data_IF_068883049355
#
_entry.id   IF_068883049355
#
_cell.length_a   1.000
_cell.length_b   1.000
_cell.length_c   1.000
_cell.angle_alpha   90.00
_cell.angle_beta   90.00
_cell.angle_gamma   90.00
#
_symmetry.space_group_name_H-M   'P 1'
#
loop_
_entity.id
_entity.type
_entity.pdbx_description
1 polymer ?
#
# COMPACT_ATOMS: atom_id res chain seq x y z
N UNK A 1 -42.62 -99.94 -64.17
CA UNK A 1 -42.26 -100.18 -62.96
C UNK A 1 -41.18 -98.84 -62.50
N UNK A 2 -41.70 -98.00 -61.93
CA UNK A 2 -40.25 -97.12 -61.15
C UNK A 2 -40.11 -95.93 -61.66
N UNK A 3 -40.62 -94.60 -61.61
CA UNK A 3 -40.43 -93.29 -61.53
C UNK A 3 -38.84 -92.61 -62.45
N UNK A 4 -38.87 -91.45 -62.80
CA UNK A 4 -38.97 -90.43 -62.88
C UNK A 4 -37.73 -89.37 -62.65
N UNK A 5 -37.40 -88.28 -62.75
CA UNK A 5 -37.09 -86.57 -62.56
C UNK A 5 -36.02 -86.30 -63.39
N UNK A 6 -36.18 -85.09 -63.36
CA UNK A 6 -35.64 -84.33 -64.65
C UNK A 6 -34.97 -82.84 -63.97
N UNK A 7 -33.32 -82.14 -64.58
CA UNK A 7 -33.17 -80.94 -65.13
C UNK A 7 -32.19 -80.43 -66.06
N UNK A 8 -32.04 -80.18 -66.64
CA UNK A 8 -32.36 -78.41 -66.62
C UNK A 8 -30.77 -77.75 -66.24
N UNK A 9 -29.70 -77.03 -66.72
CA UNK A 9 -29.88 -75.94 -67.80
C UNK A 9 -28.29 -75.09 -68.45
N UNK A 10 -28.54 -75.04 -69.58
CA UNK A 10 -27.33 -73.54 -70.47
C UNK A 10 -25.86 -73.17 -69.70
N UNK A 11 -25.48 -73.11 -70.80
CA UNK A 11 -25.25 -71.61 -71.76
C UNK A 11 -24.27 -70.33 -70.98
N UNK A 12 -22.76 -69.56 -71.30
CA UNK A 12 -21.95 -70.00 -72.65
C UNK A 12 -21.00 -68.90 -72.46
N UNK A 13 -19.82 -69.40 -73.13
CA UNK A 13 -18.79 -68.14 -73.73
C UNK A 13 -18.32 -67.26 -73.47
N UNK A 14 -17.34 -66.49 -73.21
CA UNK A 14 -15.75 -66.68 -74.46
C UNK A 14 -14.70 -65.33 -73.49
N UNK A 15 -13.35 -66.22 -73.55
CA UNK A 15 -12.12 -65.32 -74.39
C UNK A 15 -11.58 -64.20 -73.59
N UNK A 16 -10.23 -64.57 -74.03
CA UNK A 16 -9.46 -63.35 -74.25
C UNK A 16 -7.95 -62.50 -73.00
N UNK A 17 -7.30 -62.97 -72.88
CA UNK A 17 -6.23 -61.46 -71.92
C UNK A 17 -5.50 -60.37 -72.49
N UNK A 18 -5.20 -59.69 -71.92
CA UNK A 18 -4.02 -59.28 -72.12
C UNK A 18 -3.91 -57.73 -71.49
N UNK A 19 -3.83 -57.42 -70.31
CA UNK A 19 -3.47 -55.81 -69.04
C UNK A 19 -2.86 -54.71 -70.01
N UNK A 20 -3.11 -53.62 -69.92
CA UNK A 20 -2.89 -52.64 -70.56
C UNK A 20 -2.43 -51.88 -68.65
N UNK A 21 -1.25 -51.23 -68.54
CA UNK A 21 -1.04 -50.19 -67.48
C UNK A 21 -2.03 -49.28 -67.03
N UNK A 22 -2.25 -49.28 -66.14
CA UNK A 22 -3.28 -48.33 -65.01
C UNK A 22 -2.33 -47.06 -65.20
N UNK A 23 -2.52 -46.20 -65.95
CA UNK A 23 -2.42 -44.19 -65.85
C UNK A 23 -3.00 -44.43 -64.50
N UNK A 24 -2.14 -44.05 -63.44
CA UNK A 24 -3.24 -43.25 -61.92
C UNK A 24 -3.91 -42.65 -62.82
N UNK A 25 -5.57 -42.69 -62.16
CA UNK A 25 -6.24 -41.84 -62.47
C UNK A 25 -6.72 -40.88 -61.11
N UNK A 26 -6.23 -39.27 -61.83
CA UNK A 26 -6.20 -38.25 -61.23
C UNK A 26 -6.94 -38.08 -59.85
N UNK A 27 -8.68 -38.82 -60.00
CA UNK A 27 -9.47 -39.04 -59.56
C UNK A 27 -10.00 -40.02 -58.79
N UNK A 28 -8.94 -40.87 -58.91
CA UNK A 28 -9.04 -41.96 -57.87
C UNK A 28 -8.47 -42.35 -56.58
N UNK A 29 -8.62 -41.84 -55.73
CA UNK A 29 -7.58 -41.26 -54.11
C UNK A 29 -7.58 -42.20 -53.79
N UNK A 30 -8.40 -43.01 -53.75
CA UNK A 30 -7.97 -44.00 -52.58
C UNK A 30 -6.84 -45.37 -54.09
N UNK A 31 -6.91 -45.36 -54.95
CA UNK A 31 -6.71 -45.77 -55.86
C UNK A 31 -7.33 -47.49 -56.03
N UNK A 32 -8.27 -47.90 -55.81
CA UNK A 32 -9.03 -49.01 -55.85
C UNK A 32 -9.68 -49.35 -57.38
N UNK A 33 -9.26 -48.35 -57.85
CA UNK A 33 -9.69 -48.30 -59.33
C UNK A 33 -11.01 -47.91 -60.00
N UNK A 34 -11.99 -47.69 -59.09
CA UNK A 34 -13.78 -47.17 -59.21
C UNK A 34 -13.28 -45.50 -58.65
N UNK A 35 -13.71 -44.31 -59.62
CA UNK A 35 -14.35 -43.55 -59.23
C UNK A 35 -15.49 -43.49 -58.51
N UNK A 36 -15.73 -43.11 -56.68
CA UNK A 36 -16.85 -43.36 -56.10
C UNK A 36 -17.28 -42.45 -55.52
N UNK A 37 -18.24 -42.51 -54.36
CA UNK A 37 -18.32 -41.42 -52.91
C UNK A 37 -16.98 -41.09 -52.11
N UNK A 38 -16.39 -42.48 -52.23
CA UNK A 38 -15.32 -42.64 -50.93
C UNK A 38 -14.08 -42.22 -51.99
N UNK A 39 -13.81 -41.85 -52.99
CA UNK A 39 -12.60 -40.69 -53.55
C UNK A 39 -12.96 -39.41 -53.96
N UNK A 40 -14.59 -38.93 -53.64
CA UNK A 40 -14.77 -37.69 -53.10
C UNK A 40 -14.56 -37.58 -51.66
N UNK A 41 -14.94 -38.41 -50.72
CA UNK A 41 -14.27 -38.51 -49.66
C UNK A 41 -13.00 -38.06 -48.99
N UNK A 42 -12.35 -38.94 -49.56
CA UNK A 42 -10.66 -39.07 -49.70
C UNK A 42 -10.30 -37.56 -50.24
N UNK A 43 -10.64 -36.68 -51.20
CA UNK A 43 -10.72 -35.51 -51.72
C UNK A 43 -10.73 -34.38 -50.89
N UNK A 44 -12.32 -34.72 -50.20
CA UNK A 44 -12.24 -33.87 -49.09
C UNK A 44 -11.81 -34.01 -47.72
N UNK A 45 -11.16 -34.97 -47.32
CA UNK A 45 -9.91 -35.29 -46.38
C UNK A 45 -8.54 -34.97 -47.10
N UNK A 46 -8.20 -33.95 -47.83
CA UNK A 46 -6.74 -33.74 -48.65
C UNK A 46 -7.01 -31.84 -47.95
N UNK A 47 -8.55 -31.52 -47.43
CA UNK A 47 -9.04 -30.00 -47.50
C UNK A 47 -8.80 -30.09 -45.66
N UNK A 48 -8.23 -30.56 -45.49
CA UNK A 48 -7.53 -30.40 -43.82
C UNK A 48 -8.48 -30.04 -42.61
N UNK A 49 -9.86 -29.52 -42.73
CA UNK A 49 -10.47 -29.32 -41.83
C UNK A 49 -11.27 -30.28 -40.98
N UNK A 50 -11.46 -30.45 -39.33
CA UNK A 50 -12.33 -30.94 -38.51
C UNK A 50 -13.42 -30.29 -38.18
N UNK A 51 -14.76 -30.81 -37.67
CA UNK A 51 -15.96 -30.52 -37.05
C UNK A 51 -15.55 -30.63 -35.47
N UNK A 52 -15.56 -30.27 -35.05
CA UNK A 52 -14.64 -30.76 -33.33
C UNK A 52 -15.68 -31.07 -32.32
N UNK A 53 -16.92 -30.16 -32.78
CA UNK A 53 -18.48 -29.82 -31.83
C UNK A 53 -19.58 -30.45 -32.96
N UNK A 54 -19.41 -30.75 -33.88
CA UNK A 54 -20.35 -31.26 -34.63
C UNK A 54 -21.63 -30.03 -34.67
N UNK A 55 -21.39 -28.64 -34.95
CA UNK A 55 -22.70 -27.76 -35.29
C UNK A 55 -22.80 -27.82 -36.87
N UNK A 56 -21.62 -28.21 -37.75
CA UNK A 56 -21.82 -28.04 -39.24
C UNK A 56 -20.90 -26.90 -39.87
N UNK A 57 -20.14 -26.43 -39.16
CA UNK A 57 -18.92 -25.44 -39.65
C UNK A 57 -17.49 -26.32 -39.01
N UNK A 58 -16.70 -25.50 -40.06
CA UNK A 58 -15.27 -26.25 -39.83
C UNK A 58 -14.45 -25.25 -39.18
N UNK A 59 -13.26 -26.25 -38.24
CA UNK A 59 -12.55 -25.73 -37.36
C UNK A 59 -11.84 -24.88 -38.04
N UNK A 60 -11.61 -24.50 -39.12
CA UNK A 60 -11.01 -23.53 -39.33
C UNK A 60 -11.69 -22.05 -39.87
N UNK A 61 -13.04 -22.06 -39.92
CA UNK A 61 -13.70 -20.93 -40.24
C UNK A 61 -14.78 -21.11 -38.91
N UNK A 62 -14.17 -21.29 -38.25
CA UNK A 62 -15.23 -21.56 -36.83
C UNK A 62 -14.20 -21.12 -35.71
N UNK A 63 -14.23 -20.05 -34.79
CA UNK A 63 -13.71 -19.46 -33.77
C UNK A 63 -14.09 -19.79 -32.51
N UNK A 64 -14.83 -21.00 -32.34
CA UNK A 64 -15.48 -21.72 -31.15
C UNK A 64 -16.13 -22.71 -31.22
N UNK A 65 -14.65 -23.37 -31.30
CA UNK A 65 -15.56 -24.78 -30.82
C UNK A 65 -15.43 -25.90 -29.98
N UNK A 66 -15.53 -25.29 -28.76
CA UNK A 66 -15.59 -25.53 -27.52
C UNK A 66 -17.13 -25.36 -27.04
N UNK A 67 -18.10 -26.57 -27.23
CA UNK A 67 -19.19 -26.76 -26.46
C UNK A 67 -19.22 -26.17 -24.94
N UNK A 68 -18.74 -26.16 -24.03
CA UNK A 68 -18.34 -25.70 -22.81
C UNK A 68 -18.31 -24.03 -22.73
N UNK A 69 -17.71 -23.65 -23.62
CA UNK A 69 -17.62 -21.90 -23.73
C UNK A 69 -19.40 -21.17 -23.27
N UNK A 70 -18.97 -20.27 -22.48
CA UNK A 70 -20.14 -19.86 -22.15
C UNK A 70 -20.99 -19.09 -23.18
N UNK A 71 -19.95 -18.69 -24.14
CA UNK A 71 -20.73 -17.73 -25.36
C UNK A 71 -20.94 -18.62 -26.85
N UNK A 72 -21.01 -20.09 -26.49
CA UNK A 72 -21.12 -20.73 -27.68
C UNK A 72 -22.36 -20.77 -28.52
N UNK A 73 -22.31 -20.83 -29.74
CA UNK A 73 -23.12 -20.49 -30.04
C UNK A 73 -22.90 -21.26 -31.75
N UNK A 74 -24.05 -21.85 -32.35
CA UNK A 74 -23.70 -22.64 -34.03
C UNK A 74 -23.17 -21.81 -34.93
N UNK A 75 -22.87 -20.92 -35.17
CA UNK A 75 -22.41 -19.40 -36.20
C UNK A 75 -21.39 -18.44 -35.24
N UNK A 76 -20.41 -18.81 -34.50
CA UNK A 76 -20.18 -17.85 -33.77
C UNK A 76 -18.94 -16.62 -34.41
N UNK A 77 -19.76 -15.71 -34.39
CA UNK A 77 -18.73 -14.40 -35.31
C UNK A 77 -17.75 -13.88 -34.68
N UNK A 78 -17.40 -14.77 -32.81
CA UNK A 78 -16.26 -14.32 -32.09
C UNK A 78 -15.60 -15.55 -31.69
N UNK A 79 -14.61 -15.34 -31.18
CA UNK A 79 -13.42 -16.31 -30.30
C UNK A 79 -14.53 -17.27 -28.80
N UNK A 80 -14.15 -18.35 -28.80
CA UNK A 80 -14.75 -18.67 -27.65
C UNK A 80 -14.57 -18.09 -26.24
N UNK A 81 -15.28 -17.97 -25.63
CA UNK A 81 -15.02 -16.96 -23.97
C UNK A 81 -15.51 -17.89 -22.92
N UNK A 82 -14.53 -18.10 -22.38
CA UNK A 82 -14.62 -18.72 -20.62
C UNK A 82 -15.73 -18.06 -19.89
N UNK A 83 -15.49 -18.61 -18.73
CA UNK A 83 -16.09 -17.96 -17.17
C UNK A 83 -14.43 -17.96 -16.63
N UNK A 84 -14.71 -16.84 -16.39
CA UNK A 84 -12.85 -16.37 -15.47
C UNK A 84 -13.53 -16.56 -13.93
N UNK A 85 -12.84 -16.46 -12.82
CA UNK A 85 -12.65 -17.03 -12.05
C UNK A 85 -13.95 -15.67 -11.11
N UNK A 86 -14.38 -14.83 -11.72
CA UNK A 86 -15.45 -13.90 -10.87
C UNK A 86 -16.75 -14.41 -11.72
N UNK A 87 -17.01 -16.10 -12.52
CA UNK A 87 -18.22 -16.10 -13.21
C UNK A 87 -18.27 -15.66 -14.26
N UNK A 88 -18.00 -14.47 -15.24
CA UNK A 88 -17.99 -13.40 -15.74
C UNK A 88 -17.30 -14.31 -17.32
N UNK A 89 -17.96 -14.34 -18.27
CA UNK A 89 -18.08 -14.83 -19.83
C UNK A 89 -17.30 -13.76 -20.46
N UNK A 90 -16.20 -14.09 -20.99
CA UNK A 90 -15.18 -13.51 -21.13
C UNK A 90 -14.31 -12.35 -20.71
N UNK A 91 -14.23 -12.75 -19.86
CA UNK A 91 -13.61 -11.86 -18.63
C UNK A 91 -12.39 -12.15 -18.44
N UNK A 92 -11.68 -10.99 -18.10
CA UNK A 92 -10.37 -10.89 -18.01
C UNK A 92 -9.54 -11.25 -16.83
N UNK A 93 -10.30 -11.45 -15.80
CA UNK A 93 -10.20 -11.95 -14.49
C UNK A 93 -9.22 -13.62 -13.41
N UNK A 94 -7.70 -13.09 -14.09
CA UNK A 94 -6.90 -13.97 -13.65
C UNK A 94 -6.40 -14.96 -12.14
N UNK A 95 -7.61 -14.11 -11.30
CA UNK A 95 -7.36 -14.79 -9.83
C UNK A 95 -8.11 -13.89 -9.06
N UNK A 96 -9.06 -14.10 -7.89
CA UNK A 96 -9.84 -13.57 -7.08
C UNK A 96 -10.16 -14.70 -5.48
N UNK A 97 -8.77 -14.06 -4.94
CA UNK A 97 -8.39 -14.70 -3.81
C UNK A 97 -8.94 -14.82 -2.81
N UNK A 98 -9.57 -14.31 -2.06
CA UNK A 98 -10.67 -13.78 -0.81
C UNK A 98 -11.77 -14.14 -1.40
N UNK A 99 -12.47 -14.44 -2.80
CA UNK A 99 -14.09 -14.08 -2.92
C UNK A 99 -15.18 -13.12 -3.03
N UNK A 100 -14.39 -11.83 -2.99
CA UNK A 100 -14.98 -10.57 -2.54
C UNK A 100 -15.82 -10.24 -3.92
N UNK A 101 -15.44 -10.78 -5.03
CA UNK A 101 -16.23 -10.50 -6.21
C UNK A 101 -15.24 -9.22 -7.07
N UNK A 102 -14.03 -9.16 -6.68
CA UNK A 102 -13.32 -8.21 -7.48
C UNK A 102 -11.69 -8.98 -8.03
N UNK A 103 -11.22 -8.50 -9.05
CA UNK A 103 -9.69 -9.24 -9.23
C UNK A 103 -8.85 -8.62 -8.54
N UNK A 104 -7.91 -10.02 -8.15
CA UNK A 104 -6.93 -9.42 -7.81
C UNK A 104 -5.75 -8.15 -8.12
N UNK A 105 -5.73 -7.93 -9.32
CA UNK A 105 -5.15 -7.15 -10.25
C UNK A 105 -5.27 -5.54 -10.23
N UNK A 106 -6.72 -5.49 -9.47
CA UNK A 106 -7.65 -4.19 -9.63
C UNK A 106 -8.55 -4.08 -7.70
N UNK A 107 -7.95 -5.14 -7.30
CA UNK A 107 -8.83 -5.17 -5.80
C UNK A 107 -7.31 -4.51 -4.83
N UNK A 108 -8.11 -3.52 -4.38
CA UNK A 108 -7.26 -3.21 -3.34
C UNK A 108 -7.17 -3.42 -2.04
N UNK A 109 -7.91 -4.43 -1.51
CA UNK A 109 -7.58 -5.52 -0.50
C UNK A 109 -7.93 -6.86 -0.54
N UNK A 110 -6.31 -7.54 -0.90
CA UNK A 110 -6.96 -8.74 -0.87
C UNK A 110 -6.89 -9.53 0.20
N UNK A 111 -7.86 -10.11 0.84
CA UNK A 111 -8.29 -10.38 2.20
C UNK A 111 -9.60 -10.08 2.53
N UNK A 112 -9.76 -10.07 4.23
CA UNK A 112 -10.24 -9.21 4.59
C UNK A 112 -9.79 -7.57 5.42
N UNK A 113 -10.84 -6.63 5.02
CA UNK A 113 -10.87 -5.14 5.99
C UNK A 113 -11.01 -5.74 6.95
N UNK A 114 -10.61 -5.22 8.24
CA UNK A 114 -11.29 -4.80 9.31
C UNK A 114 -11.96 -4.07 10.03
N UNK A 115 -12.34 -3.83 11.17
CA UNK A 115 -13.58 -2.74 11.58
C UNK A 115 -12.82 -1.31 11.43
N UNK A 116 -11.63 -1.28 11.13
CA UNK A 116 -10.87 0.34 10.64
C UNK A 116 -10.78 0.31 9.19
N UNK A 117 -10.77 -0.59 8.17
CA UNK A 117 -10.89 -0.29 6.63
C UNK A 117 -9.47 -0.32 6.97
N UNK A 118 -8.52 -1.18 7.31
CA UNK A 118 -7.41 -1.55 6.96
C UNK A 118 -7.49 -2.90 6.59
N UNK A 119 -6.87 -3.52 5.30
CA UNK A 119 -6.75 -4.40 4.86
C UNK A 119 -5.76 -5.32 5.68
N UNK A 120 -6.53 -6.49 5.62
CA UNK A 120 -5.50 -7.93 6.62
C UNK A 120 -4.99 -6.95 7.90
N UNK A 121 -6.09 -5.95 8.47
CA UNK A 121 -5.73 -4.82 9.64
C UNK A 121 -5.82 -5.63 10.81
N UNK A 122 -4.78 -4.93 12.00
CA UNK A 122 -4.96 -5.55 13.48
C UNK A 122 -5.94 -5.30 13.94
N UNK A 123 -7.34 -4.94 13.53
CA UNK A 123 -8.44 -4.76 13.94
C UNK A 123 -8.35 -3.51 15.39
N UNK A 124 -9.36 -2.95 15.71
CA UNK A 124 -10.05 -1.87 16.26
C UNK A 124 -9.29 -2.47 17.92
N UNK A 125 -8.83 -1.05 18.25
CA UNK A 125 -7.70 -1.31 20.14
C UNK A 125 -8.87 -0.55 20.62
N UNK A 126 -8.52 -1.26 21.87
CA UNK A 126 -9.46 -0.42 22.84
C UNK A 126 -10.77 -0.33 23.21
N UNK A 127 -11.72 -1.26 22.35
CA UNK A 127 -12.77 -2.14 22.32
C UNK A 127 -13.52 -1.74 23.79
N UNK A 128 -14.54 -0.79 24.16
CA UNK A 128 -15.02 -0.26 25.02
C UNK A 128 -16.68 -1.08 25.18
N UNK A 129 -17.17 -1.48 26.15
CA UNK A 129 -18.72 -1.81 25.81
C UNK A 129 -18.78 -0.67 26.33
N UNK A 130 -20.16 0.02 25.81
CA UNK A 130 -21.17 0.80 26.80
C UNK A 130 -22.38 1.18 27.23
N UNK A 131 -22.81 -0.32 26.81
CA UNK A 131 -23.90 -0.75 27.04
C UNK A 131 -24.39 -1.99 26.76
N UNK A 132 -25.13 -2.59 27.44
CA UNK A 132 -25.87 -3.86 27.22
C UNK A 132 -27.54 -3.34 27.04
N UNK A 133 -27.98 -3.68 26.46
CA UNK A 133 -29.52 -3.61 26.00
C UNK A 133 -30.12 -5.66 26.37
N UNK A 134 -30.56 -5.76 27.35
CA UNK A 134 -31.08 -7.20 27.04
C UNK A 134 -32.47 -6.87 27.25
N UNK A 135 -32.95 -7.59 25.88
CA UNK A 135 -34.90 -7.97 25.36
C UNK A 135 -35.27 -8.91 26.38
N UNK A 136 -36.15 -8.56 27.14
CA UNK A 136 -36.91 -9.39 27.83
C UNK A 136 -38.28 -9.97 27.14
N UNK A 137 -38.90 -11.50 27.26
CA UNK A 137 -40.02 -11.48 26.44
C UNK A 137 -40.82 -12.01 27.89
N UNK A 138 -42.54 -12.23 27.86
CA UNK A 138 -42.96 -13.05 29.07
C UNK A 138 -44.09 -14.11 28.58
N UNK A 139 -44.60 -14.91 29.01
CA UNK A 139 -45.51 -15.97 29.20
C UNK A 139 -46.20 -15.75 30.49
N UNK A 140 -47.44 -15.60 30.25
CA UNK A 140 -48.60 -15.75 31.92
C UNK A 140 -48.50 -17.13 32.00
N UNK A 141 -49.10 -18.15 33.08
CA UNK A 141 -49.03 -19.11 33.35
C UNK A 141 -50.01 -19.20 34.40
N UNK A 142 -50.98 -19.32 33.88
CA UNK A 142 -52.41 -19.22 33.81
C UNK A 142 -52.84 -20.77 35.42
N UNK A 143 -52.15 -21.69 35.99
CA UNK A 143 -52.29 -22.39 36.94
C UNK A 143 -51.85 -21.64 38.01
N UNK A 144 -50.73 -21.02 38.06
CA UNK A 144 -49.84 -20.71 39.26
C UNK A 144 -50.04 -19.04 39.54
N UNK A 145 -50.74 -18.61 38.34
CA UNK A 145 -50.85 -16.89 38.36
C UNK A 145 -50.03 -16.07 38.10
N UNK A 146 -49.53 -16.66 37.98
CA UNK A 146 -47.33 -16.06 37.77
C UNK A 146 -46.66 -15.66 36.32
N UNK A 147 -46.19 -14.40 35.55
CA UNK A 147 -45.57 -14.35 34.97
C UNK A 147 -44.25 -14.78 34.69
N UNK A 148 -43.64 -15.94 33.82
CA UNK A 148 -42.40 -16.29 33.67
C UNK A 148 -41.80 -15.09 32.07
N UNK A 149 -40.81 -14.68 32.84
CA UNK A 149 -39.84 -13.13 32.10
C UNK A 149 -38.70 -14.42 31.70
N UNK A 150 -38.44 -14.21 30.65
CA UNK A 150 -36.64 -14.81 29.79
C UNK A 150 -36.63 -13.80 29.44
N UNK A 151 -34.59 -13.79 28.96
CA UNK A 151 -34.67 -12.98 27.86
C UNK A 151 -34.54 -13.74 26.25
N UNK A 152 -34.92 -12.68 25.40
CA UNK A 152 -34.80 -13.14 24.08
C UNK A 152 -34.26 -12.68 22.90
N UNK A 153 -33.01 -11.86 23.20
CA UNK A 153 -32.04 -11.13 22.65
C UNK A 153 -31.37 -10.44 23.64
N UNK A 154 -29.89 -10.27 23.49
CA UNK A 154 -29.09 -8.95 23.99
C UNK A 154 -28.66 -8.29 22.98
N UNK A 155 -28.81 -6.71 23.13
CA UNK A 155 -27.73 -5.86 22.08
C UNK A 155 -26.61 -4.72 22.74
N UNK A 156 -25.41 -5.02 22.42
CA UNK A 156 -24.47 -4.59 22.43
C UNK A 156 -23.78 -3.24 21.82
N UNK A 157 -23.99 -2.21 22.80
CA UNK A 157 -23.17 -0.90 21.82
C UNK A 157 -21.82 -0.88 22.17
N UNK A 158 -20.96 -0.70 21.79
CA UNK A 158 -19.80 -0.93 21.47
C UNK A 158 -18.98 0.19 20.94
N UNK A 159 -17.97 1.23 21.86
CA UNK A 159 -17.13 1.85 21.01
C UNK A 159 -15.78 1.37 21.01
N UNK A 160 -14.76 1.54 20.02
CA UNK A 160 -13.50 1.24 19.71
C UNK A 160 -12.62 2.25 19.31
N UNK A 161 -11.54 2.38 19.44
CA UNK A 161 -10.71 3.50 18.47
C UNK A 161 -9.78 2.79 17.76
N UNK A 162 -9.79 3.25 16.40
CA UNK A 162 -9.29 2.91 15.11
C UNK A 162 -8.06 3.46 15.64
N UNK A 163 -6.87 3.25 16.74
CA UNK A 163 -5.26 3.92 16.80
C UNK A 163 -5.01 3.57 15.46
N UNK A 164 -4.41 5.18 14.42
CA UNK A 164 -3.54 4.87 12.93
C UNK A 164 -2.61 3.91 13.28
N UNK A 165 -2.97 2.88 12.37
CA UNK A 165 -1.94 1.83 12.33
C UNK A 165 -0.98 2.07 11.56
N UNK A 166 0.61 2.85 11.74
CA UNK A 166 1.47 3.28 10.59
C UNK A 166 2.04 2.06 9.76
N UNK A 167 1.31 2.34 8.82
CA UNK A 167 1.10 1.17 7.28
C UNK A 167 2.26 1.86 6.55
N UNK A 168 2.70 3.18 6.54
CA UNK A 168 3.58 4.02 5.68
C UNK A 168 4.07 4.96 5.97
N UNK A 169 4.70 5.89 5.61
CA UNK A 169 5.20 7.24 6.05
C UNK A 169 4.13 8.16 5.13
N UNK A 170 3.60 9.49 5.83
CA UNK A 170 2.79 9.52 5.17
C UNK A 170 1.63 9.61 6.52
N UNK A 171 1.32 8.53 7.17
CA UNK A 171 0.11 8.22 8.41
C UNK A 171 0.53 9.01 9.41
N UNK A 172 -0.34 9.03 10.54
CA UNK A 172 -0.46 9.98 11.56
C UNK A 172 0.08 9.05 12.47
N UNK A 173 1.15 9.16 13.42
CA UNK A 173 1.68 8.90 14.15
C UNK A 173 0.96 9.75 15.95
N UNK A 174 0.23 8.60 16.69
CA UNK A 174 -0.14 9.17 17.85
C UNK A 174 1.21 9.10 19.21
N UNK A 175 1.27 10.59 19.50
CA UNK A 175 2.67 10.33 20.48
C UNK A 175 2.04 11.74 21.70
N UNK A 176 2.18 10.85 22.57
CA UNK A 176 1.83 12.12 24.39
C UNK A 176 0.72 12.78 24.01
N UNK A 177 -0.48 12.08 23.09
CA UNK A 177 -1.72 12.59 23.02
C UNK A 177 -1.53 13.85 22.00
N UNK A 178 -0.94 14.00 20.78
CA UNK A 178 -1.00 14.31 19.81
C UNK A 178 -0.43 14.05 18.43
N UNK A 179 -1.15 13.77 17.30
CA UNK A 179 -1.14 13.05 16.25
C UNK A 179 0.00 13.64 15.30
N UNK A 180 0.93 13.07 14.97
CA UNK A 180 2.10 13.72 13.76
C UNK A 180 2.04 13.24 12.57
N UNK A 181 1.93 14.08 11.55
CA UNK A 181 2.04 13.98 10.30
C UNK A 181 3.46 13.30 10.02
N UNK A 182 3.44 12.68 9.38
CA UNK A 182 4.32 11.65 8.97
C UNK A 182 5.27 11.97 7.23
N UNK A 183 6.96 12.13 7.08
CA UNK A 183 6.61 11.95 5.46
C UNK A 183 7.88 11.06 4.95
N UNK A 184 7.60 10.60 3.96
CA UNK A 184 9.29 9.58 3.42
C UNK A 184 10.14 10.80 2.80
N UNK A 185 11.55 10.55 3.05
CA UNK A 185 12.44 11.66 2.59
C UNK A 185 13.30 10.33 2.02
N UNK A 186 13.44 10.18 0.95
CA UNK A 186 14.65 9.09 0.48
C UNK A 186 13.58 7.38 0.85
N UNK A 187 14.60 6.60 1.63
CA UNK A 187 14.00 5.23 2.35
C UNK A 187 13.59 5.56 3.72
N UNK A 188 13.73 7.16 4.29
CA UNK A 188 13.43 6.76 5.38
C UNK A 188 12.03 8.01 6.15
N UNK A 189 11.50 7.37 6.81
CA UNK A 189 10.16 8.39 7.01
C UNK A 189 10.60 9.09 8.66
N UNK A 190 9.97 9.99 8.50
CA UNK A 190 10.94 11.25 9.05
C UNK A 190 9.15 12.07 9.52
N UNK A 191 9.50 12.76 11.05
CA UNK A 191 7.57 13.34 11.68
C UNK A 191 7.99 14.76 10.51
N UNK A 192 6.93 15.19 10.22
CA UNK A 192 6.63 16.50 9.24
C UNK A 192 6.59 17.53 9.81
N UNK A 193 6.72 17.65 11.55
CA UNK A 193 7.08 18.48 12.25
C UNK A 193 7.50 18.27 13.36
N UNK A 194 8.19 19.34 14.24
CA UNK A 194 8.75 19.00 15.44
C UNK A 194 8.57 18.63 16.82
N UNK A 195 8.46 17.90 17.48
CA UNK A 195 8.63 17.02 18.80
C UNK A 195 7.97 17.95 19.74
N UNK A 196 6.70 17.51 20.47
CA UNK A 196 5.96 18.47 20.94
C UNK A 196 5.90 17.53 22.75
N UNK A 197 6.97 16.78 22.59
CA UNK A 197 7.09 16.46 23.85
C UNK A 197 7.17 16.81 25.26
N UNK A 198 6.29 17.55 25.96
CA UNK A 198 7.06 18.19 27.15
C UNK A 198 6.40 17.82 28.66
N UNK A 199 7.24 16.64 29.33
CA UNK A 199 6.84 15.90 30.30
C UNK A 199 7.26 17.18 31.77
N UNK A 200 7.92 18.19 31.37
CA UNK A 200 8.57 19.08 32.28
C UNK A 200 8.49 20.49 31.52
N UNK A 201 8.94 21.55 32.48
CA UNK A 201 9.00 22.69 31.41
C UNK A 201 9.75 23.28 32.39
N UNK A 202 10.77 24.17 31.93
CA UNK A 202 12.65 24.98 32.52
C UNK A 202 11.81 26.53 31.89
N UNK A 203 11.97 27.21 32.95
CA UNK A 203 12.57 28.90 32.53
C UNK A 203 13.78 29.04 31.32
N UNK A 204 13.59 29.52 30.25
CA UNK A 204 15.05 29.68 29.74
C UNK A 204 16.41 30.01 30.31
N UNK A 205 16.25 31.06 31.42
CA UNK A 205 17.45 31.67 32.34
C UNK A 205 18.04 29.85 33.22
N UNK A 206 17.32 28.74 33.19
CA UNK A 206 17.82 27.44 33.71
C UNK A 206 18.47 26.69 32.35
N UNK A 207 19.17 25.42 32.64
CA UNK A 207 19.92 24.68 31.68
C UNK A 207 21.07 23.82 32.12
N UNK A 208 21.68 23.04 31.98
CA UNK A 208 23.61 22.47 31.82
C UNK A 208 23.27 21.59 30.65
N UNK A 209 24.63 20.84 30.83
CA UNK A 209 24.74 19.70 29.50
C UNK A 209 24.57 18.68 30.36
N UNK A 210 24.09 18.31 31.17
CA UNK A 210 24.12 17.09 31.98
C UNK A 210 22.81 16.07 32.39
N UNK A 211 21.73 17.59 32.38
CA UNK A 211 20.37 16.78 33.41
C UNK A 211 19.85 17.44 31.85
N UNK A 212 18.27 16.71 31.80
CA UNK A 212 17.60 17.17 31.08
C UNK A 212 16.78 18.48 31.14
N UNK A 213 16.22 19.70 30.08
CA UNK A 213 15.60 20.98 29.92
C UNK A 213 14.70 20.68 29.11
N UNK A 214 13.86 21.43 29.34
CA UNK A 214 12.76 21.43 28.09
C UNK A 214 12.14 22.97 28.33
N UNK A 215 11.65 23.64 26.87
CA UNK A 215 11.49 25.01 27.12
C UNK A 215 10.20 24.78 25.66
N UNK A 216 9.78 25.82 26.45
CA UNK A 216 8.52 26.92 25.24
C UNK A 216 8.84 28.37 25.04
N UNK A 217 9.41 28.27 23.40
CA UNK A 217 9.14 29.67 23.25
C UNK A 217 9.05 30.66 23.67
N UNK A 218 9.35 31.83 24.67
CA UNK A 218 8.88 33.03 25.04
C UNK A 218 7.83 32.26 26.43
N UNK A 219 7.90 31.03 27.12
CA UNK A 219 7.28 30.96 28.52
C UNK A 219 8.74 31.03 28.95
N UNK A 220 8.39 31.56 30.45
CA UNK A 220 9.47 31.76 32.02
C UNK A 220 9.04 31.06 33.13
N UNK A 221 7.99 30.21 33.06
CA UNK A 221 6.98 29.28 33.66
C UNK A 221 7.41 28.18 33.92
N UNK A 222 6.86 27.25 35.23
CA UNK A 222 6.99 25.62 35.09
C UNK A 222 6.04 24.47 35.04
N UNK A 223 4.66 25.07 34.88
CA UNK A 223 3.49 24.40 34.48
C UNK A 223 3.40 24.48 33.11
N UNK A 224 3.36 22.67 32.88
CA UNK A 224 2.97 22.60 31.94
C UNK A 224 1.76 22.92 30.77
N UNK A 225 0.79 22.86 31.59
CA UNK A 225 -0.05 23.34 31.51
C UNK A 225 -0.65 24.66 30.45
N UNK A 226 0.01 25.43 31.75
CA UNK A 226 -0.04 26.66 30.97
C UNK A 226 1.23 27.25 29.85
N UNK A 227 2.26 26.47 29.89
CA UNK A 227 3.29 26.20 28.52
C UNK A 227 2.62 25.38 27.35
N UNK A 228 1.79 24.18 27.35
CA UNK A 228 1.40 23.98 25.79
C UNK A 228 0.02 24.89 25.37
N UNK A 229 -0.59 25.54 26.72
CA UNK A 229 -1.42 26.90 25.76
C UNK A 229 -0.81 27.91 24.83
N UNK A 230 0.72 27.83 25.00
CA UNK A 230 0.95 29.13 24.35
C UNK A 230 1.19 29.22 22.65
N UNK A 231 0.73 29.90 21.90
CA UNK A 231 1.16 29.74 20.59
C UNK A 231 1.91 29.46 20.27
N UNK A 232 3.25 29.45 20.78
CA UNK A 232 4.88 29.19 20.39
C UNK A 232 4.58 27.61 20.36
N UNK A 233 4.39 26.95 21.30
CA UNK A 233 4.00 25.73 21.25
C UNK A 233 3.33 24.95 20.01
N UNK A 234 2.20 25.41 20.23
CA UNK A 234 1.55 25.15 19.00
C UNK A 234 1.95 25.31 17.79
N UNK A 235 2.74 26.71 17.49
CA UNK A 235 3.22 26.87 16.05
C UNK A 235 4.65 25.41 15.91
N UNK A 236 5.44 25.94 16.96
CA UNK A 236 7.19 25.59 16.90
C UNK A 236 7.34 24.23 17.99
N UNK A 237 6.81 23.43 18.79
CA UNK A 237 6.91 22.96 19.54
C UNK A 237 7.57 23.18 20.70
N UNK A 238 8.63 21.81 20.92
CA UNK A 238 9.56 22.53 22.39
C UNK A 238 10.81 22.40 22.16
N UNK A 239 11.69 23.30 22.58
CA UNK A 239 13.25 23.66 22.19
C UNK A 239 13.55 22.68 23.51
N UNK A 240 14.69 21.56 23.07
CA UNK A 240 15.11 20.22 24.39
C UNK A 240 16.59 20.92 24.05
N UNK A 241 17.67 20.65 25.24
CA UNK A 241 18.97 20.31 25.11
C UNK A 241 19.28 18.99 24.81
N UNK A 242 20.48 18.73 25.06
CA UNK A 242 21.05 17.71 24.51
C UNK A 242 20.43 16.29 25.31
N UNK A 243 20.74 16.54 26.13
CA UNK A 243 20.86 15.58 27.48
C UNK A 243 19.30 15.54 27.14
N UNK A 244 17.86 16.05 27.11
CA UNK A 244 16.50 16.21 26.76
C UNK A 244 16.12 14.78 26.02
N UNK A 245 17.10 15.46 24.80
CA UNK A 245 16.48 14.78 23.55
C UNK A 245 16.73 13.23 23.44
N UNK A 246 17.83 12.71 24.35
CA UNK A 246 18.20 11.50 25.14
C UNK A 246 17.66 10.51 25.57
N UNK A 247 16.95 11.56 26.49
CA UNK A 247 15.27 11.05 27.41
C UNK A 247 14.96 9.41 26.45
N UNK A 248 14.43 8.46 27.69
CA UNK A 248 13.60 7.79 26.89
C UNK A 248 12.14 8.06 26.64
N UNK A 249 11.46 7.91 25.23
CA UNK A 249 10.61 8.24 25.11
C UNK A 249 10.04 9.68 24.56
N UNK A 250 10.93 10.36 24.32
CA UNK A 250 11.15 11.67 23.16
C UNK A 250 10.41 11.05 22.09
N UNK A 251 10.57 10.25 21.38
CA UNK A 251 9.89 9.73 20.28
C UNK A 251 8.99 8.50 20.50
N UNK A 252 7.99 8.20 19.66
CA UNK A 252 7.18 6.66 20.06
C UNK A 252 7.71 5.64 19.65
N UNK A 253 7.31 4.77 20.37
CA UNK A 253 7.93 3.17 20.03
C UNK A 253 8.31 2.91 18.55
N UNK A 254 9.27 2.49 18.23
CA UNK A 254 9.53 2.35 16.40
C UNK A 254 10.12 3.58 16.31
N UNK A 255 10.39 4.75 16.56
CA UNK A 255 11.09 6.00 16.50
C UNK A 255 11.95 6.27 17.32
N UNK A 256 12.77 7.46 17.00
CA UNK A 256 14.23 7.70 17.42
C UNK A 256 14.84 8.90 17.33
N UNK A 257 15.40 9.89 17.84
CA UNK A 257 15.47 11.24 17.50
C UNK A 257 16.95 10.47 16.35
N UNK A 258 16.71 11.33 15.39
CA UNK A 258 18.00 10.81 13.54
C UNK A 258 19.28 11.09 14.63
N UNK A 259 20.12 10.41 14.12
CA UNK A 259 21.63 10.37 14.03
C UNK A 259 22.38 11.02 13.34
N UNK A 260 23.45 11.45 12.98
CA UNK A 260 24.01 12.43 11.90
C UNK A 260 24.37 11.79 11.08
N UNK A 261 24.49 10.07 10.30
CA UNK A 261 24.49 9.94 9.53
C UNK A 261 23.00 9.63 9.01
N UNK A 262 21.56 9.74 9.42
CA UNK A 262 20.27 9.56 8.88
C UNK A 262 20.30 10.79 8.17
N UNK A 263 20.43 11.73 9.15
CA UNK A 263 20.28 13.10 8.16
C UNK A 263 21.18 13.50 6.95
N UNK A 264 22.40 13.06 6.89
CA UNK A 264 23.26 13.06 6.08
C UNK A 264 22.36 11.92 4.52
N UNK A 265 22.16 10.95 5.23
CA UNK A 265 21.30 10.08 4.16
C UNK A 265 19.76 10.82 3.62
N UNK A 266 19.05 12.14 4.01
CA UNK A 266 17.80 12.43 4.09
C UNK A 266 18.60 13.75 3.08
N UNK A 267 19.74 14.34 3.85
CA UNK A 267 20.24 15.39 2.80
C UNK A 267 20.96 14.92 1.18
N UNK A 268 21.23 13.66 1.37
CA UNK A 268 21.77 13.06 -0.01
C UNK A 268 20.33 12.62 -0.98
N UNK A 269 19.02 12.51 -0.39
CA UNK A 269 18.32 12.12 -0.66
C UNK A 269 17.48 13.21 -1.34
N UNK A 270 17.65 14.07 -0.84
CA UNK A 270 17.48 15.72 -1.16
C UNK A 270 18.45 16.20 -2.55
N UNK A 271 18.94 15.45 -2.75
CA UNK A 271 20.03 16.22 -3.71
C UNK A 271 21.95 16.72 -3.29
N UNK A 272 21.91 16.63 -2.17
CA UNK A 272 23.38 16.36 -1.80
C UNK A 272 24.14 15.23 -2.34
N UNK A 273 25.62 15.57 -2.80
CA UNK A 273 26.55 14.98 -3.19
C UNK A 273 27.02 13.97 -1.61
N UNK A 274 27.36 13.15 -1.32
CA UNK A 274 27.74 12.51 -0.27
C UNK A 274 28.97 13.73 0.63
N UNK A 275 30.19 13.71 -0.61
CA UNK A 275 31.24 14.84 0.07
C UNK A 275 30.47 16.27 0.43
N UNK A 276 29.47 16.39 0.06
CA UNK A 276 29.03 17.52 0.76
C UNK A 276 28.08 17.77 2.21
N UNK A 277 27.15 16.31 2.14
CA UNK A 277 26.41 16.30 3.39
C UNK A 277 27.50 15.95 4.71
N UNK A 278 28.71 14.67 4.55
CA UNK A 278 30.02 14.83 5.39
C UNK A 278 30.62 16.08 5.64
N UNK A 279 30.98 17.32 5.00
CA UNK A 279 31.46 18.32 5.20
C UNK A 279 30.39 19.26 6.48
N UNK A 280 31.10 20.11 6.96
CA UNK A 280 30.59 20.99 8.37
C UNK A 280 30.69 22.47 6.98
N UNK A 281 29.73 23.40 8.00
CA UNK A 281 29.27 24.57 7.99
C UNK A 281 28.15 24.14 6.45
N UNK A 282 27.50 25.61 6.21
CA UNK A 282 26.92 25.51 5.31
C UNK A 282 27.38 24.84 4.03
N UNK A 283 25.97 23.99 3.43
CA UNK A 283 26.78 23.28 2.32
C UNK A 283 25.24 22.82 1.69
N UNK A 284 25.20 22.55 0.18
CA UNK A 284 24.06 21.74 -0.66
C UNK A 284 22.76 22.33 -0.82
N UNK A 285 23.48 24.16 -1.11
CA UNK A 285 22.18 24.41 -1.50
C UNK A 285 21.38 24.18 -2.90
N UNK A 286 20.48 24.06 -3.20
CA UNK A 286 19.00 24.74 -2.19
C UNK A 286 18.31 23.87 -1.65
N UNK A 287 18.76 22.55 -1.10
CA UNK A 287 18.28 21.35 -0.39
C UNK A 287 18.13 21.93 0.85
N UNK A 288 18.41 23.09 1.49
CA UNK A 288 17.99 23.49 2.59
C UNK A 288 16.09 24.73 2.21
N UNK A 289 16.15 25.12 0.90
CA UNK A 289 15.04 25.73 0.73
C UNK A 289 13.92 24.24 0.60
N UNK A 290 13.85 23.40 -0.03
CA UNK A 290 13.41 21.73 -0.19
C UNK A 290 12.66 21.40 1.25
N UNK A 291 13.49 22.14 2.65
CA UNK A 291 13.37 21.34 3.90
C UNK A 291 12.61 22.51 4.35
N UNK A 292 12.82 24.02 4.16
CA UNK A 292 11.83 25.03 4.94
C UNK A 292 10.55 24.75 4.77
N UNK A 293 10.23 25.21 5.86
CA UNK A 293 8.39 25.42 5.33
C UNK A 293 8.49 26.89 4.21
N UNK A 294 6.94 26.69 3.53
CA UNK A 294 6.33 27.60 2.66
C UNK A 294 6.05 29.22 3.51
N UNK A 295 6.32 29.18 4.87
CA UNK A 295 5.48 30.53 5.57
C UNK A 295 6.62 29.98 7.14
N UNK A 296 6.47 31.94 7.59
CA UNK A 296 7.34 31.73 8.78
C UNK A 296 8.67 31.94 8.62
N UNK A 297 9.11 32.24 7.67
CA UNK A 297 10.21 32.71 7.58
C UNK A 297 10.42 34.35 7.20
N UNK A 298 11.04 34.78 7.89
CA UNK A 298 11.76 36.17 7.55
C UNK A 298 11.91 36.93 6.17
N UNK A 299 11.61 38.06 6.15
CA UNK A 299 12.06 38.64 4.80
C UNK A 299 11.44 38.04 3.73
N UNK A 300 11.02 37.15 3.29
CA UNK A 300 10.28 35.87 2.55
C UNK A 300 11.44 34.80 2.08
N UNK A 301 12.04 34.91 3.00
CA UNK A 301 13.01 33.34 2.95
C UNK A 301 12.60 32.08 3.60
N UNK A 302 11.26 32.06 3.00
CA UNK A 302 10.40 30.08 3.16
C UNK A 302 10.80 29.65 1.91
N UNK A 303 10.74 28.04 2.34
CA UNK A 303 10.97 27.22 1.45
C UNK A 303 10.06 27.25 0.29
N UNK A 304 10.45 25.91 -0.82
CA UNK A 304 9.33 24.87 -1.24
C UNK A 304 8.70 24.38 -0.24
N UNK A 305 8.95 23.40 0.71
CA UNK A 305 8.72 22.69 1.13
C UNK A 305 8.86 21.30 0.47
N UNK A 306 9.54 20.99 -0.28
CA UNK A 306 8.97 20.08 -1.51
C UNK A 306 9.41 18.92 -1.03
N UNK A 307 10.53 18.49 0.36
CA UNK A 307 10.85 17.57 1.05
C UNK A 307 9.66 17.14 2.04
N UNK A 308 8.21 17.92 2.08
CA UNK A 308 7.10 17.66 3.18
C UNK A 308 7.83 17.83 4.82
N UNK A 309 9.28 17.64 4.90
CA UNK A 309 9.95 18.27 6.21
C UNK A 309 9.01 19.24 6.75
N UNK A 310 9.09 20.41 6.37
CA UNK A 310 7.95 21.22 7.00
C UNK A 310 9.37 21.92 8.46
N UNK A 311 10.45 22.12 7.74
CA UNK A 311 11.45 22.77 8.77
C UNK A 311 10.92 24.43 9.00
N UNK A 312 10.47 24.72 10.23
CA UNK A 312 10.28 26.05 10.62
C UNK A 312 11.02 26.75 11.68
N UNK A 313 11.23 27.70 11.41
CA UNK A 313 11.96 28.95 12.14
C UNK A 313 11.70 29.12 13.43
N UNK A 314 11.71 28.56 13.93
CA UNK A 314 11.34 27.80 15.67
C UNK A 314 12.63 29.30 16.38
N UNK A 315 13.83 29.09 15.94
CA UNK A 315 14.36 30.08 17.03
C UNK A 315 15.31 28.89 17.25
N UNK A 316 16.15 29.59 18.57
CA UNK A 316 16.66 28.49 19.84
C UNK A 316 17.02 29.20 20.76
N UNK A 317 17.13 28.65 22.36
CA UNK A 317 17.46 28.84 23.16
C UNK A 317 19.05 28.78 23.58
N UNK A 318 18.95 29.45 24.56
CA UNK A 318 20.84 30.17 24.63
C UNK A 318 21.02 30.97 26.15
N UNK A 319 22.40 30.89 26.25
CA UNK A 319 22.52 31.42 27.34
C UNK A 319 21.64 32.35 28.66
N UNK A 320 20.41 31.85 28.82
CA UNK A 320 19.47 32.13 30.02
C UNK A 320 18.37 33.27 28.77
N UNK A 321 18.40 32.97 27.88
CA UNK A 321 16.81 33.24 26.79
C UNK A 321 16.69 32.85 25.51
N UNK A 322 15.52 33.22 25.14
CA UNK A 322 15.40 32.67 23.29
C UNK A 322 15.77 33.97 22.83
N UNK A 323 16.45 33.25 21.35
CA UNK A 323 17.01 33.89 20.23
C UNK A 323 16.29 33.26 18.57
N UNK A 324 16.01 34.29 17.43
CA UNK A 324 16.41 34.15 16.20
C UNK A 324 15.26 33.24 15.91
N UNK A 325 13.85 33.15 16.59
CA UNK A 325 12.61 32.88 16.10
C UNK A 325 12.77 33.76 14.61
N UNK A 326 12.04 33.05 13.49
CA UNK A 326 11.52 33.86 12.51
C UNK A 326 13.01 33.51 11.51
N UNK A 327 13.83 33.73 12.04
CA UNK A 327 15.20 33.77 10.99
C UNK A 327 16.06 32.46 11.13
N UNK A 328 15.69 31.45 12.02
CA UNK A 328 16.44 29.89 12.21
C UNK A 328 15.48 29.37 12.80
N UNK A 329 16.37 27.89 12.24
CA UNK A 329 15.42 26.74 12.63
C UNK A 329 16.74 26.04 12.73
N UNK A 330 16.47 25.18 14.09
CA UNK A 330 17.71 24.41 14.68
C UNK A 330 17.38 23.09 14.73
N UNK A 331 17.88 21.84 14.91
CA UNK A 331 17.43 20.75 15.33
C UNK A 331 18.85 19.99 15.53
N UNK A 332 18.65 19.09 16.31
CA UNK A 332 19.55 18.06 17.38
C UNK A 332 19.71 16.91 16.56
N UNK A 333 20.87 16.22 16.41
CA UNK A 333 21.13 14.97 16.11
C UNK A 333 21.33 13.83 17.27
N UNK A 334 21.07 12.98 17.64
CA UNK A 334 21.17 11.78 18.86
C UNK A 334 23.09 11.82 18.90
N UNK A 335 23.77 11.89 17.89
CA UNK A 335 25.29 11.83 17.42
C UNK A 335 26.03 12.91 18.21
N UNK A 336 26.69 12.53 19.17
CA UNK A 336 27.81 12.98 19.88
C UNK A 336 29.07 13.63 19.30
N UNK A 337 29.84 14.58 19.34
CA UNK A 337 30.92 15.08 19.24
C UNK A 337 31.37 15.48 20.10
N UNK A 338 32.82 14.34 20.85
CA UNK A 338 33.31 15.08 21.77
C UNK A 338 32.46 15.75 23.06
N UNK A 339 32.52 16.55 23.42
CA UNK A 339 31.87 17.31 24.66
C UNK A 339 30.78 17.99 24.06
N UNK A 340 30.29 18.27 22.71
CA UNK A 340 29.49 18.91 21.59
C UNK A 340 28.39 17.85 20.90
N UNK A 341 27.49 18.04 20.54
CA UNK A 341 26.68 16.84 19.57
C UNK A 341 26.18 17.68 18.53
N UNK A 342 26.24 17.02 17.66
CA UNK A 342 26.00 17.70 16.02
C UNK A 342 24.20 18.50 16.11
N UNK A 343 24.15 19.53 15.38
CA UNK A 343 23.35 19.54 15.09
C UNK A 343 22.53 20.22 13.46
N UNK A 344 21.64 20.37 12.73
CA UNK A 344 21.10 20.87 11.80
C UNK A 344 20.90 22.21 11.79
N UNK A 345 21.11 23.37 11.10
CA UNK A 345 20.32 24.59 11.11
C UNK A 345 19.83 25.16 9.20
N UNK A 346 19.07 25.66 9.53
CA UNK A 346 18.39 25.96 7.99
C UNK A 346 18.52 27.76 8.65
N UNK A 347 18.74 28.74 7.17
CA UNK A 347 18.08 30.20 7.79
C UNK A 347 17.44 30.69 6.97
N UNK A 348 17.11 31.44 7.07
CA UNK A 348 16.07 32.38 6.36
C UNK A 348 16.85 33.20 4.95
N UNK A 349 17.94 33.31 4.75
CA UNK A 349 18.61 34.10 3.78
C UNK A 349 19.36 33.16 2.40
N UNK A 350 19.60 31.84 3.00
CA UNK A 350 20.40 30.72 2.58
C UNK A 350 19.56 29.46 1.88
N UNK A 351 19.52 28.79 1.02
CA UNK A 351 19.07 27.88 0.30
C UNK A 351 19.99 26.71 0.95
N UNK A 352 20.82 26.56 1.70
CA UNK A 352 21.99 25.47 2.22
C UNK A 352 21.48 24.57 3.70
N UNK A 353 22.16 23.44 4.15
CA UNK A 353 21.67 23.29 5.45
C UNK A 353 22.92 23.81 6.37
N UNK A 354 22.75 24.30 7.24
CA UNK A 354 24.44 24.03 7.72
C UNK A 354 24.65 22.60 8.76
N UNK A 355 25.85 22.37 9.35
CA UNK A 355 25.77 21.17 10.23
C UNK A 355 27.02 21.44 10.74
N UNK A 356 26.97 21.38 12.05
CA UNK A 356 28.26 21.78 12.69
C UNK A 356 28.17 20.97 14.28
N UNK A 357 28.84 20.55 15.10
CA UNK A 357 29.08 20.35 16.73
C UNK A 357 29.09 21.25 17.17
N UNK A 358 27.76 21.69 18.52
CA UNK A 358 27.67 22.14 18.95
C UNK A 358 27.54 22.41 20.67
N UNK A 359 27.94 22.79 21.29
CA UNK A 359 27.60 22.75 22.85
C UNK A 359 26.23 22.41 23.21
N UNK A 360 26.06 21.36 24.38
CA UNK A 360 24.88 20.61 24.23
C UNK A 360 24.42 21.55 25.57
N UNK A 361 24.34 22.66 25.66
CA UNK A 361 23.55 23.89 26.83
C UNK A 361 22.58 24.12 25.70
N UNK A 362 22.53 24.52 24.55
CA UNK A 362 22.05 24.95 23.48
C UNK A 362 20.42 24.31 24.00
N UNK A 363 19.28 25.13 23.65
CA UNK A 363 18.21 24.32 23.52
C UNK A 363 17.20 24.23 22.07
N UNK A 364 17.42 23.56 21.20
CA UNK A 364 17.39 23.20 19.49
C UNK A 364 15.75 21.96 19.54
N UNK A 365 15.23 22.38 18.71
CA UNK A 365 13.95 21.39 18.26
C UNK A 365 14.65 19.52 17.96
N UNK A 366 13.84 19.27 18.44
CA UNK A 366 14.05 17.49 17.88
C UNK A 366 12.64 17.06 16.77
N UNK A 367 13.53 15.87 16.21
CA UNK A 367 12.58 15.38 15.10
C UNK A 367 12.37 13.84 15.76
N UNK A 368 11.90 13.16 15.14
CA UNK A 368 11.77 11.27 15.58
C UNK A 368 11.90 11.02 13.90
N UNK A 369 12.83 10.14 13.66
CA UNK A 369 12.69 9.55 12.32
C UNK A 369 12.65 8.02 12.71
N UNK A 370 12.38 7.30 11.38
CA UNK A 370 11.78 5.68 11.90
C UNK A 370 12.56 5.35 9.90
N UNK A 371 13.41 4.30 10.08
CA UNK A 371 14.02 3.18 8.88
C UNK A 371 12.79 2.42 8.90
#
# INVERSE_FOLDING_TARGET
>A
MRYFITLLLSIVFTSSFLGQTSCPNPYDGNSDGAITINDLLDLLGLFGDTDTDSDGIWDSVDDCIDVSACNYDADPTEPCNFIDVLGICGGGCDGDSDGDGVCDDVDTCVGDLDECGICNGPGPTNVIIESITILYDSVFLPLDAEWFVYPVSADTVITYVCDPVFAACGDLVTHAGYDYITVQIGDQCWFSENCRYLPVVSPSSEGNTTDPYYYVYGYEGTDVITAQAQANYSTYGVLYNWPAVMEPGICPSGWHIPTDLEWQTMEIALGMSASEASSTGWRGSPVGDYMKSTTGWNNGGNGSNSSGFTGLPGGYRYSGGFYDIGNFGDWWSASGSGSNSWERALNYYDGSVYRDDVNRYYGFSARCVRD
#
